data_IF_531775042786
#
_entry.id   IF_531775042786
#
_cell.length_a   1.000
_cell.length_b   1.000
_cell.length_c   1.000
_cell.angle_alpha   90.00
_cell.angle_beta   90.00
_cell.angle_gamma   90.00
#
_symmetry.space_group_name_H-M   'P 1'
#
loop_
_entity.id
_entity.type
_entity.pdbx_description
1 polymer ?
#
# COMPACT_ATOMS: atom_id res chain seq x y z
N UNK A 1 14.89 -34.56 25.85
CA UNK A 1 14.15 -34.03 25.00
C UNK A 1 13.47 -33.15 25.82
N UNK A 2 13.66 -31.76 25.98
CA UNK A 2 13.48 -30.85 27.00
C UNK A 2 12.56 -30.26 26.12
N UNK A 3 11.14 -30.04 26.84
CA UNK A 3 10.14 -29.45 26.23
C UNK A 3 9.88 -27.92 26.65
N UNK A 4 9.87 -27.04 26.33
CA UNK A 4 9.66 -25.67 26.92
C UNK A 4 8.11 -25.26 26.53
N UNK A 5 7.50 -24.85 27.52
CA UNK A 5 6.22 -23.94 27.23
C UNK A 5 6.28 -22.59 26.95
N UNK A 6 6.16 -22.05 25.88
CA UNK A 6 5.97 -20.33 25.38
C UNK A 6 4.52 -19.97 26.03
N UNK A 7 4.08 -19.52 27.23
CA UNK A 7 3.21 -18.41 27.03
C UNK A 7 3.50 -17.55 25.71
N UNK A 8 1.73 -17.23 25.39
CA UNK A 8 1.61 -16.94 24.11
C UNK A 8 0.82 -15.47 24.43
N UNK A 9 0.07 -15.10 25.88
CA UNK A 9 -0.87 -14.39 26.10
C UNK A 9 -0.55 -12.92 25.62
N UNK A 10 0.67 -12.80 26.41
CA UNK A 10 1.04 -11.06 25.78
C UNK A 10 0.91 -10.58 24.42
N UNK A 11 1.43 -11.39 23.64
CA UNK A 11 1.48 -11.41 22.15
C UNK A 11 0.03 -10.97 21.48
N UNK A 12 -0.88 -11.30 22.24
CA UNK A 12 -2.57 -11.39 22.03
C UNK A 12 -3.21 -10.15 23.00
N UNK A 13 -2.43 -9.96 24.12
CA UNK A 13 -2.83 -8.55 24.85
C UNK A 13 -3.40 -7.88 24.20
N UNK A 14 -4.19 -6.87 24.47
CA UNK A 14 -4.82 -5.22 23.76
C UNK A 14 -3.38 -4.35 23.28
N UNK A 15 -2.56 -4.62 24.56
CA UNK A 15 -1.54 -3.38 25.07
C UNK A 15 -0.86 -4.20 23.59
N UNK A 16 -0.42 -5.23 23.50
CA UNK A 16 0.72 -5.68 22.06
C UNK A 16 0.04 -4.97 20.98
N UNK A 17 -0.86 -5.62 20.89
CA UNK A 17 -2.18 -5.12 19.66
C UNK A 17 -1.47 -3.24 19.36
N UNK A 18 -1.99 -3.00 20.26
CA UNK A 18 -2.04 -1.11 20.24
C UNK A 18 -0.43 -0.81 20.15
N UNK A 19 0.89 -1.47 20.55
CA UNK A 19 1.86 -0.53 20.63
C UNK A 19 2.38 -0.91 18.90
N UNK A 20 2.31 -2.49 18.55
CA UNK A 20 2.51 -3.09 16.98
C UNK A 20 1.61 -2.44 16.15
N UNK A 21 0.16 -1.70 16.25
CA UNK A 21 -0.21 -1.58 15.16
C UNK A 21 0.64 0.09 14.48
N UNK A 22 0.91 1.05 15.17
CA UNK A 22 2.16 1.92 14.62
C UNK A 22 3.58 0.99 14.14
N UNK A 23 3.93 0.35 15.02
CA UNK A 23 5.57 -0.55 14.84
C UNK A 23 6.01 -0.23 13.46
N UNK A 24 7.19 -0.35 12.72
CA UNK A 24 7.53 -0.81 11.80
C UNK A 24 7.49 -2.24 11.18
N UNK A 25 7.31 -1.89 10.01
CA UNK A 25 7.14 -3.20 9.32
C UNK A 25 8.26 -4.52 9.58
N UNK A 26 9.39 -4.54 9.74
CA UNK A 26 10.37 -5.00 10.10
C UNK A 26 10.17 -5.88 11.27
N UNK A 27 9.57 -5.37 12.13
CA UNK A 27 9.55 -5.71 13.31
C UNK A 27 8.20 -6.49 13.46
N UNK A 28 7.26 -6.13 12.64
CA UNK A 28 6.40 -7.14 12.23
C UNK A 28 6.21 -8.28 11.80
N UNK A 29 7.03 -8.28 10.16
CA UNK A 29 8.23 -9.53 10.16
C UNK A 29 8.99 -10.28 10.80
N UNK A 30 9.56 -9.48 11.51
CA UNK A 30 10.12 -10.76 12.73
C UNK A 30 9.59 -11.11 13.24
N UNK A 31 8.30 -10.71 14.37
CA UNK A 31 7.19 -11.12 15.06
C UNK A 31 6.74 -12.43 14.41
N UNK A 32 6.08 -12.16 12.62
CA UNK A 32 5.74 -13.16 12.48
C UNK A 32 6.46 -14.74 11.88
N UNK A 33 7.87 -14.10 11.44
CA UNK A 33 8.47 -15.49 11.31
C UNK A 33 8.85 -16.58 12.47
N UNK A 34 8.75 -15.67 13.98
CA UNK A 34 8.92 -16.25 14.81
C UNK A 34 8.14 -16.83 15.18
N UNK A 35 6.71 -16.39 15.05
CA UNK A 35 5.11 -17.34 15.22
C UNK A 35 5.40 -18.19 14.15
N UNK A 36 5.48 -18.33 13.05
CA UNK A 36 5.85 -19.11 11.95
C UNK A 36 6.73 -20.19 12.29
N UNK A 37 7.92 -19.87 13.10
CA UNK A 37 8.96 -20.70 12.89
C UNK A 37 8.28 -21.91 14.41
N UNK A 38 7.64 -21.45 15.20
CA UNK A 38 6.95 -22.25 16.60
C UNK A 38 5.94 -22.64 16.15
N UNK A 39 5.49 -22.92 15.04
CA UNK A 39 3.76 -23.43 14.83
C UNK A 39 3.16 -22.17 16.07
N UNK A 40 3.20 -21.59 16.14
CA UNK A 40 2.02 -20.29 16.78
C UNK A 40 1.18 -19.72 16.01
N UNK A 41 -0.29 -19.67 16.21
CA UNK A 41 -0.91 -18.68 15.28
C UNK A 41 -0.41 -17.29 15.24
N UNK A 42 -0.73 -16.63 14.11
CA UNK A 42 0.23 -15.50 13.77
C UNK A 42 -1.30 -13.88 14.13
N UNK A 43 -0.74 -13.27 15.25
CA UNK A 43 -1.96 -12.25 15.31
C UNK A 43 -1.83 -11.61 14.36
N UNK A 44 -3.04 -10.81 14.09
CA UNK A 44 -4.06 -10.31 13.94
C UNK A 44 -3.12 -8.70 12.72
N UNK A 45 -2.10 -8.34 13.92
CA UNK A 45 -1.34 -7.10 13.33
C UNK A 45 -0.03 -7.45 12.70
N UNK A 46 0.14 -8.53 12.90
CA UNK A 46 1.80 -9.07 12.30
C UNK A 46 1.12 -9.82 10.48
N UNK A 47 0.23 -10.07 10.38
CA UNK A 47 -0.87 -10.84 9.18
C UNK A 47 -0.16 -9.57 7.97
N UNK A 48 0.05 -10.88 6.44
CA UNK A 48 0.46 -10.09 5.32
C UNK A 48 -0.75 -9.30 5.00
N UNK A 49 -0.41 -8.11 4.80
CA UNK A 49 -1.74 -7.33 3.21
C UNK A 49 -1.59 -8.46 2.44
N UNK A 50 -3.03 -8.67 2.03
CA UNK A 50 -3.50 -9.51 0.97
C UNK A 50 -2.48 -8.52 -0.56
N UNK A 51 -1.87 -9.71 -1.09
CA UNK A 51 -0.85 -9.05 -2.58
C UNK A 51 -2.01 -8.51 -3.36
N UNK A 52 -1.48 -7.49 -4.20
CA UNK A 52 -2.38 -7.53 -5.00
C UNK A 52 -3.27 -5.95 -4.71
N UNK A 53 -3.60 -5.18 -5.40
CA UNK A 53 -4.67 -3.66 -5.45
C UNK A 53 -6.02 -4.18 -4.49
N UNK A 54 -6.47 -3.97 -4.00
CA UNK A 54 -7.65 -3.98 -3.18
C UNK A 54 -8.98 -4.07 -4.59
N UNK A 55 -9.73 -4.69 -4.47
CA UNK A 55 -10.84 -4.98 -5.67
C UNK A 55 -11.64 -3.19 -5.83
N UNK A 56 -11.90 -2.46 -6.72
CA UNK A 56 -12.39 -1.19 -6.48
C UNK A 56 -13.52 -1.37 -6.03
N UNK A 57 -14.49 -2.22 -6.16
CA UNK A 57 -15.92 -2.47 -5.06
C UNK A 57 -15.57 -2.26 -4.10
N UNK A 58 -14.21 -2.99 -2.91
CA UNK A 58 -13.82 -3.12 -1.70
C UNK A 58 -13.67 -1.51 -0.95
N UNK A 59 -12.69 -0.86 -1.98
CA UNK A 59 -12.27 0.73 -2.13
C UNK A 59 -13.79 1.46 -2.12
N UNK A 60 -14.18 1.43 -2.97
CA UNK A 60 -15.67 2.09 -2.88
C UNK A 60 -17.01 1.92 -1.46
N UNK A 61 -16.54 0.55 -1.80
CA UNK A 61 -17.52 0.32 -0.25
C UNK A 61 -17.16 1.01 1.04
N UNK A 62 -15.95 0.71 1.46
CA UNK A 62 -14.93 2.01 2.49
C UNK A 62 -15.07 2.72 2.34
N UNK A 63 -15.53 3.45 0.88
CA UNK A 63 -15.29 5.14 0.74
C UNK A 63 -16.50 5.60 1.18
N UNK A 64 -17.91 4.83 1.11
CA UNK A 64 -18.95 5.40 1.22
C UNK A 64 -19.34 5.12 2.65
N UNK A 65 -18.41 3.66 3.41
CA UNK A 65 -18.66 3.86 4.90
C UNK A 65 -18.52 5.15 5.46
N UNK A 66 -17.27 5.74 5.05
CA UNK A 66 -16.78 6.70 5.48
C UNK A 66 -17.19 8.41 5.58
N UNK A 67 -17.82 8.32 3.81
CA UNK A 67 -18.36 9.59 3.86
C UNK A 67 -19.90 9.15 3.29
N UNK A 68 -20.37 8.72 4.28
CA UNK A 68 -21.97 8.92 3.91
C UNK A 68 -23.08 9.94 3.65
N UNK A 69 -23.56 9.84 2.79
CA UNK A 69 -24.08 10.95 2.11
C UNK A 69 -23.61 12.41 1.39
N UNK A 70 -22.38 11.84 1.05
CA UNK A 70 -21.51 12.78 0.25
C UNK A 70 -21.40 12.18 -1.33
N UNK A 71 -22.02 13.08 -2.19
CA UNK A 71 -21.85 12.48 -3.63
C UNK A 71 -20.26 12.22 -3.76
N UNK A 72 -20.01 11.44 -4.36
CA UNK A 72 -18.73 11.17 -4.92
C UNK A 72 -18.34 12.51 -6.11
N UNK A 73 -17.28 13.37 -5.94
CA UNK A 73 -16.93 14.38 -6.91
C UNK A 73 -16.84 14.26 -8.33
N UNK A 74 -17.12 14.59 -9.23
CA UNK A 74 -17.45 14.46 -10.39
C UNK A 74 -15.82 14.27 -10.84
N UNK A 75 -15.43 13.16 -11.55
CA UNK A 75 -13.93 12.96 -12.01
C UNK A 75 -13.82 14.02 -13.06
N UNK A 76 -12.82 15.11 -12.42
CA UNK A 76 -12.74 16.24 -13.68
C UNK A 76 -11.24 15.51 -14.44
N UNK A 77 -11.98 14.90 -15.10
CA UNK A 77 -10.67 14.89 -16.28
C UNK A 77 -9.99 16.08 -17.12
N UNK A 78 -9.02 16.35 -16.63
CA UNK A 78 -8.26 17.64 -17.84
C UNK A 78 -7.76 16.93 -18.92
N UNK A 79 -8.88 16.97 -19.89
CA UNK A 79 -8.57 16.67 -21.06
C UNK A 79 -7.24 17.05 -21.59
N UNK A 80 -6.31 16.56 -22.06
CA UNK A 80 -5.02 16.44 -22.50
C UNK A 80 -5.06 17.32 -23.99
N UNK A 81 -5.16 18.64 -23.94
CA UNK A 81 -5.08 19.40 -24.82
C UNK A 81 -3.91 18.70 -26.23
N UNK A 82 -4.09 18.40 -27.69
CA UNK A 82 -2.84 18.27 -28.19
C UNK A 82 -2.16 19.75 -28.62
N UNK A 83 -0.78 19.27 -28.14
CA UNK A 83 0.30 20.16 -28.37
C UNK A 83 -0.36 21.18 -29.63
N UNK A 84 0.05 22.30 -28.89
CA UNK A 84 -0.21 23.22 -30.70
C UNK A 84 0.92 23.14 -32.10
N UNK A 85 0.32 22.99 -33.44
CA UNK A 85 1.57 22.57 -34.24
C UNK A 85 2.99 23.31 -33.86
N UNK A 86 2.84 24.37 -33.40
CA UNK A 86 3.88 25.35 -33.11
C UNK A 86 4.98 24.75 -32.36
N UNK A 87 4.04 23.95 -30.93
CA UNK A 87 4.92 23.45 -30.13
C UNK A 87 5.64 21.95 -30.80
N UNK A 88 4.99 21.11 -31.32
CA UNK A 88 5.76 20.21 -32.22
C UNK A 88 6.39 20.34 -32.96
N UNK A 89 6.15 21.51 -33.65
CA UNK A 89 7.22 21.78 -34.54
C UNK A 89 8.43 21.97 -34.01
N UNK A 90 8.85 22.79 -33.11
CA UNK A 90 9.75 23.53 -32.03
C UNK A 90 10.09 22.07 -31.77
N UNK A 91 9.61 20.99 -31.26
CA UNK A 91 10.34 19.92 -30.31
C UNK A 91 11.17 18.99 -31.25
N UNK A 92 10.50 18.96 -32.93
CA UNK A 92 11.03 18.04 -33.45
C UNK A 92 12.45 19.01 -33.97
N UNK A 93 12.48 19.90 -34.08
CA UNK A 93 13.85 20.93 -34.50
C UNK A 93 15.00 21.22 -33.33
N UNK A 94 14.77 21.17 -31.98
CA UNK A 94 15.23 20.69 -30.98
C UNK A 94 15.87 19.57 -30.92
N UNK A 95 15.06 18.15 -31.70
CA UNK A 95 15.53 16.91 -31.68
C UNK A 95 16.34 16.55 -32.95
N UNK A 96 16.36 17.28 -33.69
CA UNK A 96 16.82 17.04 -35.28
C UNK A 96 18.50 17.77 -34.77
N UNK A 97 18.42 19.03 -33.83
CA UNK A 97 19.31 19.43 -33.80
C UNK A 97 20.71 18.79 -32.82
N UNK A 98 19.70 18.04 -31.38
CA UNK A 98 20.45 17.58 -30.60
C UNK A 98 21.35 16.44 -31.07
N UNK A 99 20.21 15.37 -32.70
CA UNK A 99 20.89 14.55 -32.86
C UNK A 99 22.50 14.96 -34.33
N UNK A 100 22.07 16.34 -34.31
CA UNK A 100 23.83 16.80 -35.43
C UNK A 100 24.54 16.92 -34.73
N UNK A 101 24.22 17.38 -33.25
CA UNK A 101 25.44 17.53 -32.43
C UNK A 101 26.30 15.96 -31.76
N UNK A 102 25.85 15.30 -31.57
CA UNK A 102 25.77 13.54 -31.14
C UNK A 102 26.54 13.21 -32.83
#
# INVERSE_FOLDING_TARGET
MTTYTVNTDEIYSREAAAHFSTADHRVLRGIRYVCETLNIPIPAYAERKIPGRPPSRVIAAAYAANNAGQAPAPLTYKRHQPASPAAVAAAKQAQAERQRRA
#
